data_IF_011857851120
#
_entry.id   IF_011857851120
#
_cell.length_a   1.000
_cell.length_b   1.000
_cell.length_c   1.000
_cell.angle_alpha   90.00
_cell.angle_beta   90.00
_cell.angle_gamma   90.00
#
_symmetry.space_group_name_H-M   'P 1'
#
loop_
_entity.id
_entity.type
_entity.pdbx_description
1 polymer ?
#
# COMPACT_ATOMS: atom_id res chain seq x y z
N UNK A 1 0.13 15.47 47.95
CA UNK A 1 -0.80 14.39 47.70
C UNK A 1 -1.63 14.52 46.74
N UNK A 2 -1.45 14.02 45.27
CA UNK A 2 -1.36 12.47 44.98
C UNK A 2 -2.62 11.88 44.98
N UNK A 3 -3.73 11.64 44.53
CA UNK A 3 -3.32 10.48 42.88
C UNK A 3 -5.11 10.84 42.26
N UNK A 4 -4.72 11.05 41.15
CA UNK A 4 -6.08 10.66 40.29
C UNK A 4 -5.76 9.38 39.30
N UNK A 5 -6.59 8.83 38.86
CA UNK A 5 -7.92 8.06 38.48
C UNK A 5 -8.42 6.66 38.50
N UNK A 6 -9.89 6.52 37.94
CA UNK A 6 -10.45 5.72 37.22
C UNK A 6 -11.58 5.66 36.45
N UNK A 7 -11.82 6.44 34.95
CA UNK A 7 -12.65 5.15 34.42
C UNK A 7 -14.22 5.43 34.38
N UNK A 8 -14.91 5.97 33.63
CA UNK A 8 -16.05 5.23 33.00
C UNK A 8 -16.33 6.60 31.81
N UNK A 9 -15.49 6.48 30.99
CA UNK A 9 -16.04 7.17 29.38
C UNK A 9 -16.69 6.18 28.82
N UNK A 10 -17.77 6.25 28.78
CA UNK A 10 -18.61 5.53 27.56
C UNK A 10 -18.09 5.54 26.43
N UNK A 11 -17.68 4.50 26.22
CA UNK A 11 -16.90 4.30 24.37
C UNK A 11 -18.43 4.52 23.38
N UNK A 12 -18.32 5.29 22.35
CA UNK A 12 -19.00 5.35 21.47
C UNK A 12 -19.35 3.86 21.04
N UNK A 13 -20.10 3.28 20.93
CA UNK A 13 -20.21 1.88 19.73
C UNK A 13 -20.27 2.07 18.80
N UNK A 14 -19.40 1.96 18.00
CA UNK A 14 -19.20 2.34 16.50
C UNK A 14 -19.87 0.63 16.42
N UNK A 15 -21.02 0.46 15.87
CA UNK A 15 -22.00 -0.89 15.14
C UNK A 15 -22.44 -0.06 13.59
N UNK A 16 -21.46 0.15 12.77
CA UNK A 16 -21.56 0.88 11.45
C UNK A 16 -20.98 -0.11 10.45
N UNK A 17 -21.13 -0.27 9.00
CA UNK A 17 -20.45 -0.76 8.18
C UNK A 17 -19.35 0.28 7.87
N UNK A 18 -18.20 0.08 7.57
CA UNK A 18 -17.35 1.41 7.31
C UNK A 18 -18.49 2.45 6.53
N UNK A 19 -18.31 4.25 6.80
CA UNK A 19 -19.11 5.02 5.99
C UNK A 19 -18.93 4.75 4.73
N UNK A 20 -19.62 4.19 3.79
CA UNK A 20 -19.94 4.35 2.29
C UNK A 20 -19.82 5.74 2.04
N UNK A 21 -18.38 6.15 1.88
CA UNK A 21 -17.70 6.89 0.96
C UNK A 21 -18.66 7.18 -0.29
N UNK A 22 -19.92 7.55 -0.86
CA UNK A 22 -20.53 7.51 -1.66
C UNK A 22 -19.61 7.39 -3.14
N UNK A 23 -19.43 6.42 -3.65
CA UNK A 23 -18.91 6.47 -4.98
C UNK A 23 -19.46 6.98 -5.96
N UNK A 24 -18.81 8.49 -6.67
CA UNK A 24 -19.07 9.20 -7.80
C UNK A 24 -19.22 7.99 -9.03
N UNK A 25 -20.25 8.46 -9.49
CA UNK A 25 -21.17 7.81 -10.67
C UNK A 25 -19.90 7.00 -11.92
N UNK A 26 -20.03 6.10 -11.99
CA UNK A 26 -18.75 4.88 -12.52
C UNK A 26 -17.67 5.02 -12.20
N UNK A 27 -17.16 5.16 -10.66
CA UNK A 27 -15.82 4.85 -10.19
C UNK A 27 -16.13 3.63 -9.48
N UNK A 28 -15.12 2.80 -9.57
CA UNK A 28 -14.66 1.52 -9.39
C UNK A 28 -13.69 1.31 -7.85
N UNK A 29 -14.12 0.88 -7.23
CA UNK A 29 -13.14 0.43 -5.97
C UNK A 29 -12.83 -0.85 -5.45
N UNK A 30 -11.55 -1.23 -5.54
CA UNK A 30 -11.09 -2.96 -5.03
C UNK A 30 -11.34 -2.59 -3.46
N UNK A 31 -12.01 -3.67 -2.41
CA UNK A 31 -11.87 -3.70 -1.29
C UNK A 31 -11.07 -5.44 -0.88
N UNK A 32 -10.48 -5.17 -0.15
CA UNK A 32 -9.82 -6.73 0.51
C UNK A 32 -10.75 -7.39 1.21
N UNK A 33 -11.16 -8.37 1.30
CA UNK A 33 -12.41 -8.85 2.49
C UNK A 33 -11.53 -9.36 3.17
N UNK A 34 -11.88 -9.10 4.90
CA UNK A 34 -10.91 -9.64 6.01
C UNK A 34 -10.65 -11.16 5.65
N UNK A 35 -11.35 -12.05 4.63
CA UNK A 35 -11.36 -13.34 4.74
C UNK A 35 -9.87 -13.79 3.96
N UNK A 36 -9.20 -12.32 3.26
CA UNK A 36 -8.32 -12.62 2.25
C UNK A 36 -6.93 -11.77 3.15
N UNK A 37 -7.45 -10.89 4.06
CA UNK A 37 -6.63 -10.57 5.07
C UNK A 37 -5.81 -11.47 5.92
N UNK A 38 -6.15 -12.48 6.15
CA UNK A 38 -6.04 -13.84 7.02
C UNK A 38 -5.58 -14.99 6.71
N UNK A 39 -5.11 -14.75 5.28
CA UNK A 39 -4.72 -15.69 4.54
C UNK A 39 -3.08 -15.82 4.89
N UNK A 40 -2.96 -17.03 5.84
CA UNK A 40 -1.23 -16.90 6.17
C UNK A 40 -0.23 -16.77 5.02
N UNK A 41 -0.75 -16.90 3.73
CA UNK A 41 0.99 -16.74 2.83
C UNK A 41 0.57 -15.18 2.44
N UNK A 42 -0.53 -14.64 2.10
CA UNK A 42 -0.87 -12.77 2.19
C UNK A 42 -0.18 -12.50 3.80
N UNK A 43 -0.44 -12.96 4.95
CA UNK A 43 0.62 -12.21 5.93
C UNK A 43 1.84 -12.65 5.58
N UNK A 44 2.28 -13.86 5.10
CA UNK A 44 3.70 -13.75 5.01
C UNK A 44 4.25 -13.08 4.10
N UNK A 45 3.55 -12.85 3.05
CA UNK A 45 4.25 -11.48 1.97
C UNK A 45 4.57 -10.29 2.58
N UNK A 46 3.19 -10.39 3.36
CA UNK A 46 3.57 -8.57 3.78
C UNK A 46 4.72 -8.68 4.83
N UNK A 47 5.04 -9.89 5.28
CA UNK A 47 6.35 -10.19 6.78
C UNK A 47 7.54 -10.05 5.78
N UNK A 48 7.27 -10.80 4.75
CA UNK A 48 8.69 -10.58 3.81
C UNK A 48 9.31 -9.44 3.62
N UNK A 49 8.24 -8.51 2.88
CA UNK A 49 8.22 -7.33 2.33
C UNK A 49 9.05 -6.64 3.25
N UNK A 50 8.14 -6.16 4.65
CA UNK A 50 8.60 -5.64 5.18
C UNK A 50 9.91 -5.75 5.49
N UNK A 51 10.50 -7.32 6.30
CA UNK A 51 11.48 -7.42 6.54
C UNK A 51 12.78 -6.90 5.56
N UNK A 52 12.07 -7.47 4.24
CA UNK A 52 13.12 -7.14 2.98
C UNK A 52 13.79 -4.84 3.34
N UNK A 53 12.40 -4.31 2.85
CA UNK A 53 12.69 -3.11 3.10
C UNK A 53 13.05 -2.43 4.38
N UNK A 54 13.01 -3.05 5.39
CA UNK A 54 13.57 -2.78 6.81
C UNK A 54 15.35 -3.11 6.76
N UNK A 55 15.57 -4.33 5.83
CA UNK A 55 16.93 -4.12 5.55
C UNK A 55 17.60 -3.79 4.73
N UNK A 56 16.82 -3.07 3.38
CA UNK A 56 17.64 -2.00 3.03
C UNK A 56 17.19 -0.38 3.42
N UNK A 57 16.70 -0.50 4.12
CA UNK A 57 16.61 1.09 5.16
C UNK A 57 17.52 1.24 5.98
N UNK A 58 18.23 0.07 6.88
CA UNK A 58 18.87 -0.30 8.15
C UNK A 58 19.95 0.68 8.26
N UNK A 59 20.75 1.09 7.29
CA UNK A 59 21.46 1.99 7.44
C UNK A 59 21.22 3.80 7.65
N UNK A 60 20.49 3.29 7.16
CA UNK A 60 19.05 5.15 7.14
C UNK A 60 19.05 5.35 8.77
N UNK A 61 18.58 4.25 9.51
CA UNK A 61 17.82 4.17 11.01
C UNK A 61 16.44 4.05 10.53
N UNK A 62 15.93 3.71 9.63
CA UNK A 62 14.45 3.73 9.41
C UNK A 62 13.83 2.31 9.49
N UNK A 63 12.51 2.37 10.17
CA UNK A 63 11.69 0.80 10.10
C UNK A 63 10.33 1.06 10.15
N UNK A 64 10.32 0.59 8.97
CA UNK A 64 8.66 0.16 8.47
C UNK A 64 7.87 -1.08 9.94
N UNK A 65 6.92 -0.49 9.93
CA UNK A 65 6.01 -1.32 10.61
C UNK A 65 4.48 -1.81 9.81
N UNK A 66 4.19 -1.20 9.16
CA UNK A 66 2.90 -1.03 8.25
C UNK A 66 2.72 -0.92 7.17
N UNK A 67 3.25 -1.56 6.17
CA UNK A 67 3.00 -1.37 4.40
C UNK A 67 1.87 -0.43 4.60
N UNK A 68 0.74 -0.30 4.09
CA UNK A 68 -0.24 0.38 4.44
C UNK A 68 -0.13 2.26 5.68
N UNK A 69 0.47 2.10 6.01
CA UNK A 69 0.50 3.59 7.04
C UNK A 69 1.40 4.11 7.27
N UNK A 70 3.00 2.86 6.94
CA UNK A 70 4.09 4.07 6.57
C UNK A 70 4.68 4.31 4.98
N UNK A 71 3.43 3.64 3.76
CA UNK A 71 4.31 3.62 2.38
C UNK A 71 3.56 4.97 2.08
N UNK A 72 2.32 5.41 2.16
CA UNK A 72 1.65 6.47 1.67
C UNK A 72 2.53 7.33 1.61
N UNK A 73 2.64 7.85 1.83
CA UNK A 73 3.59 9.74 1.79
C UNK A 73 4.56 9.52 1.36
N UNK A 74 5.26 8.65 0.62
CA UNK A 74 6.01 8.73 -0.19
C UNK A 74 7.57 8.68 0.15
N UNK A 75 7.19 8.64 1.59
CA UNK A 75 8.68 8.67 2.07
C UNK A 75 9.90 7.79 2.12
N UNK A 76 9.17 6.56 2.59
CA UNK A 76 9.73 5.44 2.40
C UNK A 76 9.94 4.69 1.26
N UNK A 77 9.30 5.49 0.23
CA UNK A 77 9.39 4.72 -1.38
C UNK A 77 10.42 5.44 -1.84
N UNK A 78 10.57 6.76 -1.28
CA UNK A 78 11.84 7.90 -1.96
C UNK A 78 13.25 7.21 -1.27
N UNK A 79 13.21 6.81 -0.33
CA UNK A 79 15.00 6.06 0.21
C UNK A 79 14.54 4.83 0.12
N UNK A 80 13.63 3.66 0.09
CA UNK A 80 13.96 2.89 -0.67
C UNK A 80 14.65 2.90 -2.15
N UNK A 81 13.72 3.64 -3.21
CA UNK A 81 13.93 3.97 -4.35
C UNK A 81 15.81 4.46 -4.54
N UNK A 82 15.68 5.49 -3.47
CA UNK A 82 17.51 5.75 -3.87
C UNK A 82 18.58 4.86 -3.15
N UNK A 83 18.07 3.89 -2.74
CA UNK A 83 19.12 2.28 -1.83
C UNK A 83 19.34 1.42 -3.17
N UNK A 84 17.61 1.04 -3.44
CA UNK A 84 17.92 0.41 -4.68
C UNK A 84 18.75 0.98 -6.11
N UNK A 85 18.56 1.86 -6.50
CA UNK A 85 19.42 2.55 -8.13
C UNK A 85 20.28 3.38 -7.48
N UNK A 86 20.86 3.89 -6.28
CA UNK A 86 21.49 4.85 -5.99
C UNK A 86 21.41 6.32 -6.77
N UNK A 87 20.17 6.49 -7.36
CA UNK A 87 19.79 7.89 -7.47
C UNK A 87 19.16 8.70 -6.60
N UNK A 88 19.23 10.06 -6.47
CA UNK A 88 18.92 10.52 -5.81
C UNK A 88 17.85 11.44 -6.64
N UNK A 89 16.66 11.96 -6.02
CA UNK A 89 15.59 12.41 -6.74
C UNK A 89 16.05 13.83 -5.72
N UNK A 90 15.16 14.76 -6.50
CA UNK A 90 15.07 16.23 -6.38
C UNK A 90 13.66 16.53 -6.11
N UNK A 91 13.27 15.70 -4.76
CA UNK A 91 12.08 16.11 -4.23
C UNK A 91 12.65 16.35 -2.40
N UNK A 92 11.33 17.40 -1.81
CA UNK A 92 11.57 17.71 -0.23
C UNK A 92 11.79 16.53 0.72
N UNK A 93 12.77 16.70 1.25
CA UNK A 93 12.88 15.82 2.24
C UNK A 93 11.94 15.41 3.33
N UNK A 94 11.34 16.56 3.74
CA UNK A 94 9.71 16.28 4.75
C UNK A 94 9.03 16.56 3.87
N UNK A 95 7.99 16.20 3.29
CA UNK A 95 6.49 16.37 2.99
C UNK A 95 5.73 16.74 4.15
N UNK A 96 5.47 17.43 4.56
CA UNK A 96 4.89 17.53 6.03
C UNK A 96 2.90 17.74 5.42
N UNK A 97 2.74 18.32 4.33
CA UNK A 97 1.36 18.57 4.23
C UNK A 97 0.69 17.51 3.24
N UNK A 98 -0.52 17.72 3.15
CA UNK A 98 -0.79 16.47 2.18
C UNK A 98 -0.95 16.71 0.25
N UNK A 99 -0.56 18.03 0.60
CA UNK A 99 -0.45 18.56 -1.03
C UNK A 99 1.42 18.24 -1.29
N UNK A 100 1.76 18.47 -0.66
CA UNK A 100 3.53 18.04 -0.28
C UNK A 100 3.87 16.60 -0.40
N UNK A 101 2.99 15.69 0.17
CA UNK A 101 3.06 14.31 0.27
C UNK A 101 2.63 13.93 -1.14
N UNK A 102 1.68 14.22 -1.56
CA UNK A 102 1.51 13.58 -2.87
C UNK A 102 2.28 14.09 -4.28
N UNK A 103 3.03 14.97 -4.11
CA UNK A 103 3.88 15.68 -4.49
C UNK A 103 4.94 15.01 -5.15
N UNK A 104 5.45 14.33 -3.82
CA UNK A 104 6.94 13.85 -3.48
C UNK A 104 6.34 12.43 -4.11
N UNK A 105 4.77 11.91 -3.68
CA UNK A 105 4.73 10.53 -4.17
C UNK A 105 4.86 10.46 -5.90
N UNK A 106 4.01 11.70 -6.16
CA UNK A 106 3.70 11.09 -8.21
C UNK A 106 5.49 11.46 -8.48
N UNK A 107 6.42 12.30 -7.69
CA UNK A 107 7.73 12.53 -8.60
C UNK A 107 8.65 10.53 -7.89
N UNK A 108 8.17 9.96 -6.70
CA UNK A 108 8.91 8.89 -6.72
C UNK A 108 8.20 7.65 -7.31
N UNK A 109 7.10 7.68 -7.57
CA UNK A 109 6.33 6.82 -8.56
C UNK A 109 6.57 6.69 -9.87
N UNK A 110 6.60 8.30 -10.79
CA UNK A 110 7.27 8.22 -11.98
C UNK A 110 8.52 7.63 -11.86
N UNK A 111 9.38 7.94 -11.01
CA UNK A 111 10.99 7.66 -10.94
C UNK A 111 10.94 5.90 -10.94
N UNK A 112 9.98 5.77 -10.54
CA UNK A 112 10.02 4.18 -10.18
C UNK A 112 9.38 3.19 -11.40
N UNK A 113 8.37 3.96 -12.13
CA UNK A 113 7.36 3.37 -13.19
C UNK A 113 8.95 3.13 -14.32
N UNK A 114 9.46 4.46 -14.50
CA UNK A 114 10.59 4.63 -15.50
C UNK A 114 11.31 3.48 -15.22
N UNK A 115 12.01 3.30 -13.89
CA UNK A 115 13.23 2.08 -13.78
C UNK A 115 12.48 0.80 -13.89
N UNK A 116 11.28 0.42 -13.82
CA UNK A 116 10.62 -0.91 -14.18
C UNK A 116 10.48 -1.02 -15.35
N UNK A 117 10.28 0.46 -16.45
CA UNK A 117 10.19 -0.11 -17.76
C UNK A 117 8.74 -0.45 -17.79
N UNK A 118 7.64 -0.08 -16.93
CA UNK A 118 6.29 -0.45 -17.09
C UNK A 118 5.77 0.54 -17.81
N UNK A 119 5.04 0.05 -18.77
CA UNK A 119 3.79 1.53 -19.41
C UNK A 119 2.64 1.65 -17.80
N UNK A 120 2.10 2.83 -17.90
CA UNK A 120 1.12 3.21 -17.13
C UNK A 120 -0.26 2.34 -17.02
N UNK A 121 -0.43 1.77 -18.14
CA UNK A 121 -1.81 1.03 -18.15
C UNK A 121 -1.30 -0.15 -17.82
N UNK A 122 -0.44 -0.78 -17.30
CA UNK A 122 0.20 -1.74 -16.95
C UNK A 122 -0.05 -1.90 -15.31
N UNK A 123 0.21 -1.08 -14.91
CA UNK A 123 0.24 -0.66 -13.10
C UNK A 123 -0.82 -0.84 -12.50
N UNK A 124 -0.77 -1.21 -11.18
CA UNK A 124 -1.67 -1.89 -10.44
C UNK A 124 -2.13 -1.09 -8.97
N UNK A 125 -1.01 0.51 -9.34
CA UNK A 125 -1.20 1.39 -8.56
C UNK A 125 -1.00 2.83 -9.35
N UNK A 126 -1.18 3.82 -8.17
CA UNK A 126 -1.57 5.20 -8.54
C UNK A 126 -1.05 5.89 -7.19
N UNK A 127 -0.73 7.23 -7.29
CA UNK A 127 -0.46 8.12 -6.32
C UNK A 127 -1.86 7.96 -5.99
N UNK A 128 -2.96 7.84 -6.15
CA UNK A 128 -4.21 8.13 -5.22
C UNK A 128 -4.57 6.88 -4.57
N UNK A 129 -4.34 5.52 -5.11
CA UNK A 129 -4.03 4.35 -4.62
C UNK A 129 -3.85 4.19 -3.58
N UNK A 130 -1.89 4.35 -3.81
CA UNK A 130 -0.95 4.36 -2.29
C UNK A 130 -1.25 5.57 -1.90
N UNK A 131 -1.34 6.93 -1.70
CA UNK A 131 -1.88 7.71 -0.81
C UNK A 131 -3.11 7.72 -0.32
N UNK A 132 -4.13 6.95 -0.30
CA UNK A 132 -5.48 5.96 0.02
C UNK A 132 -5.25 5.14 1.09
N UNK A 133 -3.71 4.59 1.04
CA UNK A 133 -3.25 3.54 1.55
C UNK A 133 -3.71 2.34 1.56
N UNK A 134 -4.23 1.95 -0.19
CA UNK A 134 -4.66 0.49 -0.39
C UNK A 134 -3.49 -0.24 -0.61
N UNK A 135 -3.63 -1.27 0.23
CA UNK A 135 -2.58 -2.42 0.26
C UNK A 135 -2.41 -2.91 -0.28
N UNK A 136 -3.15 -3.48 -1.23
CA UNK A 136 -3.24 -4.07 -2.52
C UNK A 136 -2.43 -3.69 -3.55
N UNK A 137 -2.66 -2.14 -3.91
CA UNK A 137 -2.17 -1.40 -4.68
C UNK A 137 -0.70 -1.42 -4.35
N UNK A 138 -0.44 -1.37 -2.86
CA UNK A 138 1.05 -1.41 -2.42
C UNK A 138 1.66 -2.42 -2.38
N UNK A 139 0.91 -3.68 -1.82
CA UNK A 139 1.63 -4.43 -1.75
C UNK A 139 1.92 -4.92 -3.56
N UNK A 140 1.24 -4.84 -4.82
CA UNK A 140 1.65 -4.92 -6.62
C UNK A 140 2.60 -3.87 -6.48
N UNK A 141 3.24 -2.82 -6.40
CA UNK A 141 4.24 -2.02 -6.39
C UNK A 141 5.58 -2.66 -5.98
N UNK A 142 5.50 -2.77 -4.26
CA UNK A 142 6.05 -3.70 -3.63
C UNK A 142 6.62 -4.89 -4.02
N UNK A 143 5.95 -5.53 -4.41
CA UNK A 143 6.48 -6.96 -5.09
C UNK A 143 7.09 -6.80 -6.70
N UNK A 144 6.77 -5.69 -7.24
CA UNK A 144 7.16 -5.41 -8.81
C UNK A 144 8.69 -4.54 -8.11
N UNK A 145 8.93 -3.84 -7.65
CA UNK A 145 10.31 -3.37 -6.94
C UNK A 145 10.90 -4.81 -6.53
N UNK A 146 10.50 -5.27 -5.78
CA UNK A 146 11.62 -6.36 -4.82
C UNK A 146 12.11 -7.41 -6.17
N UNK A 147 10.97 -7.88 -6.69
CA UNK A 147 11.55 -8.53 -8.60
C UNK A 147 12.47 -8.42 -9.46
N UNK A 148 12.21 -6.97 -9.50
CA UNK A 148 13.31 -5.75 -10.38
C UNK A 148 14.23 -5.55 -9.64
N UNK A 149 15.12 -5.74 -8.16
CA UNK A 149 15.50 -4.99 -7.88
C UNK A 149 16.55 -5.95 -6.74
N UNK A 150 15.95 -6.85 -6.82
CA UNK A 150 16.51 -8.08 -6.18
C UNK A 150 15.67 -9.23 -6.16
N UNK A 151 16.13 -9.76 -7.42
CA UNK A 151 14.91 -11.05 -8.17
C UNK A 151 15.09 -12.88 -6.77
N UNK A 152 16.63 -13.07 -6.21
CA UNK A 152 16.86 -13.41 -5.43
C UNK A 152 16.19 -13.65 -4.18
N UNK A 153 15.35 -12.61 -3.91
CA UNK A 153 14.22 -12.34 -2.78
C UNK A 153 13.63 -13.34 -2.46
N UNK A 154 12.74 -14.31 -1.79
CA UNK A 154 12.51 -15.39 -1.88
C UNK A 154 10.83 -14.79 -0.93
N UNK A 155 10.40 -14.02 -2.22
CA UNK A 155 8.55 -14.03 -2.09
C UNK A 155 7.74 -14.84 -1.77
N UNK A 156 6.78 -15.33 -0.75
CA UNK A 156 5.92 -16.71 -1.10
C UNK A 156 5.61 -17.05 -2.87
N UNK A 157 5.02 -18.12 -3.17
CA UNK A 157 4.68 -18.23 -4.30
C UNK A 157 3.47 -18.60 -4.39
N UNK A 158 2.65 -18.33 -5.49
CA UNK A 158 1.33 -18.32 -6.03
C UNK A 158 0.30 -17.57 -4.64
N UNK A 159 0.80 -16.15 -3.99
CA UNK A 159 -0.20 -15.84 -3.40
C UNK A 159 -1.26 -15.05 -4.46
N UNK A 160 -2.60 -15.57 -3.80
CA UNK A 160 -3.46 -14.91 -4.90
C UNK A 160 -4.40 -14.33 -3.22
N UNK A 161 -5.33 -13.21 -3.54
CA UNK A 161 -6.56 -13.14 -3.07
C UNK A 161 -7.72 -12.90 -3.32
N UNK A 162 -8.70 -13.17 -2.96
CA UNK A 162 -10.11 -12.79 -3.43
C UNK A 162 -10.63 -11.09 -3.14
N UNK A 163 -10.79 -9.96 -4.14
CA UNK A 163 -10.90 -8.84 -3.97
C UNK A 163 -12.36 -8.72 -4.67
N UNK A 164 -13.09 -7.36 -3.88
CA UNK A 164 -14.41 -7.21 -4.05
C UNK A 164 -14.85 -5.86 -4.74
N UNK A 165 -15.09 -5.69 -5.87
CA UNK A 165 -14.96 -4.57 -6.70
C UNK A 165 -16.21 -3.96 -6.76
N UNK A 166 -16.63 -3.00 -6.31
CA UNK A 166 -17.88 -1.58 -6.08
C UNK A 166 -17.96 -1.46 -6.91
N UNK A 167 -18.59 -0.85 -7.93
CA UNK A 167 -19.48 -0.35 -8.86
C UNK A 167 -20.73 0.91 -8.56
N UNK A 168 -20.09 2.25 -8.69
CA UNK A 168 -21.68 2.90 -8.63
C UNK A 168 -22.34 2.80 -9.86
N UNK A 169 -23.06 1.58 -10.80
CA UNK A 169 -23.95 2.65 -11.88
C UNK A 169 -25.44 3.12 -11.55
N UNK A 170 -26.02 3.70 -12.69
CA UNK A 170 -27.34 4.07 -13.03
C UNK A 170 -28.14 3.31 -12.09
N UNK A 171 -28.16 2.16 -11.99
CA UNK A 171 -29.08 1.29 -11.14
C UNK A 171 -28.99 0.55 -9.80
N UNK A 172 -27.58 1.78 -9.52
CA UNK A 172 -27.30 1.11 -7.70
C UNK A 172 -26.30 0.96 -7.86
N UNK A 173 -24.97 0.00 -6.30
CA UNK A 173 -24.26 -0.50 -6.57
C UNK A 173 -24.08 -1.67 -6.86
N UNK A 174 -23.31 -2.19 -7.71
CA UNK A 174 -23.06 -3.28 -8.43
C UNK A 174 -21.66 -3.98 -7.36
N UNK A 175 -21.78 -4.72 -6.77
CA UNK A 175 -20.39 -5.60 -6.43
C UNK A 175 -19.82 -6.54 -7.49
N UNK A 176 -18.82 -7.11 -7.52
CA UNK A 176 -17.87 -7.99 -8.72
C UNK A 176 -17.09 -8.82 -7.74
N UNK A 177 -16.97 -10.06 -7.52
CA UNK A 177 -15.88 -10.71 -6.75
C UNK A 177 -15.12 -11.33 -7.64
N UNK A 178 -13.70 -11.03 -7.79
CA UNK A 178 -12.18 -11.58 -8.75
C UNK A 178 -11.53 -12.05 -7.73
N UNK A 179 -10.33 -12.69 -8.26
CA UNK A 179 -9.11 -12.98 -7.87
C UNK A 179 -8.02 -12.10 -8.30
N UNK A 180 -7.00 -11.99 -7.40
CA UNK A 180 -5.90 -11.33 -7.56
C UNK A 180 -4.61 -11.77 -7.29
N UNK A 181 -3.99 -12.05 -8.39
CA UNK A 181 -2.40 -12.41 -7.75
C UNK A 181 -1.30 -11.34 -7.61
N UNK A 182 -0.65 -11.97 -6.85
CA UNK A 182 0.32 -10.90 -5.92
C UNK A 182 1.69 -11.47 -6.47
N UNK A 183 2.16 -12.80 -6.43
CA UNK A 183 3.25 -13.44 -6.62
C UNK A 183 2.84 -14.64 -7.77
N UNK A 184 4.13 -14.80 -8.75
CA UNK A 184 3.85 -16.03 -9.75
C UNK A 184 3.80 -17.18 -9.08
N UNK A 185 3.28 -17.95 -9.91
CA UNK A 185 3.61 -19.81 -9.54
C UNK A 185 4.65 -19.78 -10.43
N UNK A 186 5.56 -20.37 -9.53
CA UNK A 186 7.47 -21.04 -10.07
C UNK A 186 6.70 -22.00 -10.68
#
# INVERSE_FOLDING_TARGET
>A
MESEPYNLLQLPKVTGPPAEEELPQGEKRKYLPPTSRQDPKFEELQKVLVEWINAKLLPEHIVVRSLEEDIFDGLILHHLFQMLTGVKLEVEEMALTAPSQRRKLEVVLEAIARSLQAEERQLKWSVETIFSKDLLATLHLLVALAKHFQPDLSLPTNVQVDVITMESTRSGLKSEKSVEQLTDCR
#
